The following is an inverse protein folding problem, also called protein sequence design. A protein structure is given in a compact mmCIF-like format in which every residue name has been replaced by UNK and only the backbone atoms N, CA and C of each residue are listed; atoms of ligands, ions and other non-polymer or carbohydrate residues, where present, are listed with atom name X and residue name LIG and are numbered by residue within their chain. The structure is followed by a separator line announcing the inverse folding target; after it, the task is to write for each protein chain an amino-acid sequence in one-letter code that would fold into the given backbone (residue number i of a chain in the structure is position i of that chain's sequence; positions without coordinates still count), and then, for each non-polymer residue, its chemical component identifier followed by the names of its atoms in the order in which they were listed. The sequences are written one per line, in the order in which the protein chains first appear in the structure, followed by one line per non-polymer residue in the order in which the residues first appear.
data_IF_830689851147
#
_entry.id   IF_830689851147
#
_cell.length_a   1.000
_cell.length_b   1.000
_cell.length_c   1.000
_cell.angle_alpha   90.00
_cell.angle_beta   90.00
_cell.angle_gamma   90.00
#
_symmetry.space_group_name_H-M   'P 1'
#
loop_
_entity.id
_entity.type
_entity.pdbx_description
1 polymer ?
#
# COMPACT_ATOMS: atom_id res chain seq x y z
N UNK A 1 -44.27 13.70 -39.06
CA UNK A 1 -44.02 12.13 -38.50
C UNK A 1 -42.68 12.69 -37.54
N UNK A 2 -43.01 12.25 -36.66
CA UNK A 2 -42.16 12.56 -35.01
C UNK A 2 -41.29 11.41 -34.69
N UNK A 3 -39.96 11.06 -35.03
CA UNK A 3 -38.99 10.26 -34.41
C UNK A 3 -39.13 10.84 -33.08
N UNK A 4 -39.44 9.75 -32.33
CA UNK A 4 -38.85 9.74 -30.73
C UNK A 4 -37.40 9.20 -30.49
N UNK A 5 -36.15 9.80 -30.57
CA UNK A 5 -35.07 9.02 -30.26
C UNK A 5 -35.21 8.65 -28.47
N UNK A 6 -35.50 7.59 -28.37
CA UNK A 6 -35.32 6.91 -27.21
C UNK A 6 -33.74 6.95 -26.82
N UNK A 7 -32.93 7.95 -25.79
CA UNK A 7 -31.85 8.03 -25.19
C UNK A 7 -31.77 6.62 -24.42
N UNK A 8 -31.01 5.89 -24.88
CA UNK A 8 -30.28 4.63 -23.58
C UNK A 8 -29.13 5.68 -22.65
N UNK A 9 -29.59 5.95 -21.65
CA UNK A 9 -28.47 6.48 -20.86
C UNK A 9 -28.51 4.90 -20.21
N UNK A 10 -27.12 4.84 -20.85
CA UNK A 10 -26.01 3.84 -20.63
C UNK A 10 -25.41 3.96 -19.44
N UNK A 11 -25.91 4.08 -18.06
CA UNK A 11 -25.27 4.01 -16.62
C UNK A 11 -24.34 2.98 -16.64
N UNK A 12 -23.11 3.44 -16.95
CA UNK A 12 -22.19 2.18 -16.98
C UNK A 12 -21.66 2.58 -15.14
N UNK A 13 -22.35 1.48 -14.36
CA UNK A 13 -21.87 0.94 -13.46
C UNK A 13 -20.56 1.04 -12.89
N UNK A 14 -19.88 2.02 -12.35
CA UNK A 14 -18.39 1.56 -12.73
C UNK A 14 -18.13 0.77 -10.96
N UNK A 15 -17.84 -0.94 -11.82
CA UNK A 15 -17.82 -1.69 -10.68
C UNK A 15 -16.68 -1.44 -9.94
N UNK A 16 -16.04 -1.03 -9.03
CA UNK A 16 -14.43 -1.40 -8.47
C UNK A 16 -14.48 -2.77 -8.16
N UNK A 17 -13.54 -3.53 -9.16
CA UNK A 17 -13.56 -4.98 -9.06
C UNK A 17 -12.13 -4.52 -8.35
N UNK A 18 -12.04 -5.77 -7.51
CA UNK A 18 -10.63 -5.94 -6.96
C UNK A 18 -9.46 -6.39 -8.20
N UNK A 19 -8.36 -5.94 -8.30
CA UNK A 19 -7.18 -6.11 -9.19
C UNK A 19 -6.59 -7.39 -9.38
N UNK A 20 -7.70 -8.32 -9.82
CA UNK A 20 -7.06 -9.47 -10.30
C UNK A 20 -5.64 -9.54 -11.38
N UNK A 21 -4.91 -9.96 -11.10
CA UNK A 21 -3.51 -9.87 -11.75
C UNK A 21 -3.25 -10.96 -12.46
N UNK A 22 -1.96 -11.27 -13.48
CA UNK A 22 -1.34 -12.20 -13.72
C UNK A 22 -0.20 -12.50 -12.91
N UNK A 23 0.58 -13.38 -12.48
CA UNK A 23 1.97 -13.98 -11.79
C UNK A 23 2.98 -12.89 -12.32
N UNK A 24 3.01 -13.12 -13.11
CA UNK A 24 4.49 -11.80 -13.73
C UNK A 24 3.97 -10.30 -13.13
N UNK A 25 2.57 -10.12 -13.33
CA UNK A 25 2.04 -8.57 -12.90
C UNK A 25 2.06 -8.29 -11.42
N UNK A 26 1.80 -9.12 -10.58
CA UNK A 26 1.16 -9.49 -9.14
C UNK A 26 2.84 -9.36 -9.01
N UNK A 27 3.86 -10.01 -9.90
CA UNK A 27 5.70 -10.08 -9.01
C UNK A 27 6.43 -8.77 -9.47
N UNK A 28 6.10 -8.01 -10.68
CA UNK A 28 6.30 -6.49 -10.34
C UNK A 28 5.93 -5.67 -9.48
N UNK A 29 4.44 -5.81 -9.25
CA UNK A 29 3.90 -4.72 -8.56
C UNK A 29 4.69 -4.88 -6.67
N UNK A 30 4.78 -6.57 -6.64
CA UNK A 30 5.51 -6.68 -4.93
C UNK A 30 6.83 -6.28 -5.63
N UNK A 31 7.30 -6.41 -6.45
CA UNK A 31 8.88 -5.62 -6.49
C UNK A 31 9.31 -4.35 -6.23
N UNK A 32 8.13 -3.67 -6.81
CA UNK A 32 8.16 -1.83 -6.53
C UNK A 32 7.76 -1.70 -5.28
N UNK A 33 7.10 -2.02 -4.77
CA UNK A 33 7.18 -2.04 -3.25
C UNK A 33 7.90 -2.40 -2.51
N UNK A 34 8.68 -3.57 -2.95
CA UNK A 34 9.79 -4.18 -1.73
C UNK A 34 11.01 -3.15 -1.89
N UNK A 35 10.96 -2.23 -3.46
CA UNK A 35 12.42 -1.17 -3.34
C UNK A 35 12.12 -0.14 -2.78
N UNK A 36 10.87 0.12 -2.35
CA UNK A 36 10.37 1.56 -1.54
C UNK A 36 11.41 1.06 -0.23
N UNK A 37 10.40 -0.25 0.64
CA UNK A 37 10.66 -0.84 1.65
C UNK A 37 12.35 -0.79 1.79
N UNK A 38 12.96 -1.37 0.96
CA UNK A 38 14.52 -0.84 0.93
C UNK A 38 15.37 0.39 0.50
N UNK A 39 14.47 0.93 0.17
CA UNK A 39 15.00 2.61 0.20
C UNK A 39 15.00 3.27 1.40
N UNK A 40 14.12 2.59 2.29
CA UNK A 40 13.29 3.37 3.87
C UNK A 40 14.53 2.94 4.55
N UNK A 41 14.96 1.61 4.86
CA UNK A 41 16.55 1.31 5.05
C UNK A 41 17.47 2.06 5.44
N UNK A 42 17.64 3.04 4.52
CA UNK A 42 19.20 3.72 4.43
C UNK A 42 18.38 4.34 5.38
N UNK A 43 17.56 5.33 5.72
CA UNK A 43 17.09 6.39 6.79
C UNK A 43 16.81 5.58 7.69
N UNK A 44 15.54 4.30 7.87
CA UNK A 44 15.21 3.90 9.42
C UNK A 44 16.32 3.28 9.89
N UNK A 45 16.70 2.13 9.36
CA UNK A 45 17.51 0.79 9.78
C UNK A 45 19.06 1.05 9.90
N UNK A 46 19.31 2.71 9.96
CA UNK A 46 20.78 2.54 10.32
C UNK A 46 21.49 3.05 11.72
N UNK A 47 22.52 2.25 12.11
CA UNK A 47 23.08 2.64 13.31
C UNK A 47 23.49 3.77 13.90
N UNK A 48 23.74 4.83 13.20
CA UNK A 48 24.04 6.50 12.77
C UNK A 48 23.40 7.14 12.24
N UNK A 49 21.83 6.86 12.59
CA UNK A 49 20.90 8.10 12.16
C UNK A 49 21.64 9.77 12.21
N UNK A 50 21.37 9.93 10.65
CA UNK A 50 21.95 11.15 10.09
C UNK A 50 20.74 11.84 9.54
N UNK A 51 19.58 11.10 9.42
CA UNK A 51 18.62 11.58 9.29
C UNK A 51 17.68 12.26 9.84
N UNK A 52 17.19 13.35 9.92
CA UNK A 52 16.66 14.38 10.75
C UNK A 52 14.98 13.71 10.96
N UNK A 53 14.53 14.38 12.22
CA UNK A 53 13.30 13.63 12.32
C UNK A 53 11.72 13.99 11.09
N UNK A 54 12.16 15.10 10.72
CA UNK A 54 11.48 14.79 9.47
C UNK A 54 11.52 13.60 8.29
N UNK A 55 12.98 13.30 8.09
CA UNK A 55 13.00 12.74 7.07
C UNK A 55 12.69 11.15 7.55
N UNK A 56 12.57 11.19 8.98
CA UNK A 56 12.43 9.46 9.37
C UNK A 56 10.90 9.48 9.11
N UNK A 57 10.30 10.46 9.71
CA UNK A 57 8.87 10.32 9.56
C UNK A 57 8.40 10.07 8.25
N UNK A 58 8.87 10.60 7.14
CA UNK A 58 8.42 10.56 6.23
C UNK A 58 8.93 9.04 5.70
N UNK A 59 9.76 8.72 5.62
CA UNK A 59 10.43 7.13 5.38
C UNK A 59 10.09 6.01 5.59
N UNK A 60 9.04 6.15 7.71
CA UNK A 60 8.32 5.42 8.32
C UNK A 60 6.77 5.40 7.59
N UNK A 61 6.19 6.36 7.14
CA UNK A 61 5.08 6.51 6.03
C UNK A 61 5.31 5.88 4.79
N UNK A 62 5.97 6.33 4.00
CA UNK A 62 6.29 5.10 2.62
C UNK A 62 6.39 3.89 3.41
N UNK A 63 7.21 3.51 3.91
CA UNK A 63 7.27 1.78 4.05
C UNK A 63 5.98 1.63 5.16
N UNK A 64 5.37 2.14 5.45
CA UNK A 64 3.74 1.69 6.02
C UNK A 64 2.79 1.83 4.71
N UNK A 65 3.05 2.59 4.15
CA UNK A 65 2.34 2.53 2.80
C UNK A 65 2.34 1.05 1.43
N UNK A 66 4.09 0.89 1.54
CA UNK A 66 4.25 -0.05 0.91
C UNK A 66 3.87 -1.57 1.44
N UNK A 67 4.12 -1.64 2.76
CA UNK A 67 3.19 -3.07 3.14
C UNK A 67 1.85 -2.91 2.95
N UNK A 68 0.86 -1.77 3.24
CA UNK A 68 -0.42 -1.91 2.75
C UNK A 68 -0.46 -2.09 1.79
N UNK A 69 0.11 -1.90 0.45
CA UNK A 69 -0.24 -2.29 -0.71
C UNK A 69 0.27 -3.49 -1.35
N UNK A 70 1.33 -4.01 -0.44
CA UNK A 70 1.56 -5.23 -0.97
C UNK A 70 0.58 -6.10 0.08
N UNK A 71 -0.21 -5.84 1.10
CA UNK A 71 -1.31 -6.58 1.78
C UNK A 71 -2.26 -6.64 1.48
N UNK A 72 -2.80 -5.56 0.78
CA UNK A 72 -3.78 -5.06 -0.33
C UNK A 72 -3.87 -6.13 -1.68
N UNK A 73 -2.73 -6.29 -2.57
CA UNK A 73 -2.71 -6.72 -3.85
C UNK A 73 -2.57 -8.53 -3.47
N UNK A 74 -1.88 -8.79 -2.57
CA UNK A 74 -2.04 -10.39 -1.98
C UNK A 74 -3.21 -10.66 -1.53
N UNK A 75 -3.74 -9.86 -0.65
CA UNK A 75 -5.27 -10.71 -0.46
C UNK A 75 -6.56 -10.55 -1.67
N UNK A 76 -5.94 -10.03 -2.44
CA UNK A 76 -6.82 -10.31 -3.80
C UNK A 76 -6.07 -11.05 -4.58
N UNK A 77 -4.90 -11.52 -4.89
CA UNK A 77 -4.65 -12.66 -5.22
C UNK A 77 -3.72 -13.69 -4.85
N UNK A 78 -4.27 -14.00 -4.11
CA UNK A 78 -4.12 -15.65 -2.87
C UNK A 78 -3.95 -16.55 -3.63
N UNK A 79 -4.55 -16.96 -4.87
CA UNK A 79 -4.21 -18.22 -5.39
C UNK A 79 -2.63 -17.93 -6.41
N UNK A 80 -1.98 -16.77 -6.53
CA UNK A 80 -1.06 -16.75 -6.68
C UNK A 80 0.44 -17.03 -6.41
N UNK A 81 1.31 -17.25 -6.77
CA UNK A 81 2.65 -18.00 -5.62
C UNK A 81 3.31 -16.69 -4.71
N UNK A 82 3.40 -17.21 -3.49
CA UNK A 82 3.83 -16.28 -2.18
C UNK A 82 2.58 -15.06 -2.26
N UNK A 83 1.51 -15.29 -2.63
CA UNK A 83 0.71 -14.20 -2.12
C UNK A 83 0.54 -14.10 -0.83
N UNK A 84 -0.11 -15.61 -0.27
CA UNK A 84 -0.37 -16.00 0.90
C UNK A 84 0.46 -15.50 2.25
N UNK A 85 1.98 -15.82 1.57
CA UNK A 85 3.34 -15.60 2.66
C UNK A 85 3.40 -13.88 2.61
N UNK A 86 3.06 -13.35 1.45
CA UNK A 86 3.41 -11.69 1.63
C UNK A 86 2.76 -10.65 2.19
N UNK A 87 0.86 -11.53 2.20
CA UNK A 87 0.29 -10.79 3.27
C UNK A 87 0.42 -10.92 4.81
N UNK A 88 0.96 -12.32 4.93
CA UNK A 88 0.91 -12.72 6.45
C UNK A 88 2.03 -11.62 6.42
N UNK A 89 3.39 -12.04 5.89
CA UNK A 89 4.60 -11.03 6.43
C UNK A 89 4.13 -9.36 6.16
N UNK A 90 3.10 -9.07 5.74
CA UNK A 90 2.79 -7.36 5.45
C UNK A 90 1.81 -7.02 6.79
N UNK A 91 1.15 -7.91 7.19
CA UNK A 91 0.14 -7.93 8.15
C UNK A 91 0.56 -8.25 9.47
N UNK A 92 1.81 -8.99 9.40
CA UNK A 92 2.49 -8.64 10.91
C UNK A 92 3.46 -7.40 11.27
N UNK A 93 4.07 -7.04 9.90
CA UNK A 93 4.53 -5.81 10.36
C UNK A 93 3.83 -4.93 9.85
N UNK A 94 2.42 -4.25 9.65
CA UNK A 94 1.35 -3.46 9.58
C UNK A 94 1.04 -3.66 11.33
N UNK A 95 0.71 -4.38 12.32
CA UNK A 95 0.26 -5.05 13.53
C UNK A 95 1.38 -4.72 14.36
N UNK A 96 2.52 -4.59 14.29
CA UNK A 96 3.75 -4.19 15.31
C UNK A 96 3.56 -2.54 15.29
N UNK A 97 3.58 -2.34 13.71
CA UNK A 97 3.72 -0.51 13.89
C UNK A 97 2.08 0.26 14.31
N UNK A 98 1.01 -0.57 14.26
CA UNK A 98 0.07 -0.01 15.01
C UNK A 98 0.18 0.01 16.25
N UNK A 99 0.57 -1.28 16.90
CA UNK A 99 0.73 -1.28 18.11
C UNK A 99 1.69 -0.41 18.77
N UNK A 100 3.04 -0.24 18.18
CA UNK A 100 3.97 0.36 18.58
C UNK A 100 3.36 2.25 18.82
N UNK A 101 2.88 2.22 17.50
CA UNK A 101 2.35 4.11 17.58
C UNK A 101 1.17 3.80 18.40
N UNK A 102 0.32 3.22 18.94
CA UNK A 102 -0.69 3.07 19.63
C UNK A 102 0.09 2.98 21.00
N UNK A 103 1.13 2.66 21.73
CA UNK A 103 1.49 2.76 22.46
C UNK A 103 2.23 4.43 22.77
N UNK A 104 2.47 4.85 21.90
CA UNK A 104 2.26 6.16 21.58
C UNK A 104 1.35 6.91 21.73
N UNK A 105 -0.03 6.92 21.63
CA UNK A 105 -0.81 7.21 21.74
C UNK A 105 -1.50 8.03 20.39
N UNK A 106 -0.72 7.06 19.27
CA UNK A 106 -1.07 7.33 17.70
C UNK A 106 -1.79 6.50 16.71
N UNK A 107 -2.32 7.06 15.50
CA UNK A 107 -2.16 5.56 14.34
C UNK A 107 -1.66 6.49 13.63
N UNK A 108 -1.22 5.32 12.81
CA UNK A 108 -0.88 5.15 11.34
C UNK A 108 -1.21 6.46 10.62
N UNK A 109 -2.30 6.45 10.13
CA UNK A 109 -3.15 7.24 9.49
C UNK A 109 -2.96 8.77 9.83
N UNK A 110 -2.94 9.34 11.43
CA UNK A 110 -2.91 10.55 11.91
C UNK A 110 -1.48 10.57 11.89
N UNK A 111 -0.67 10.05 11.76
CA UNK A 111 0.61 9.54 12.06
C UNK A 111 1.36 10.67 10.41
N UNK A 112 0.62 10.25 9.51
CA UNK A 112 1.10 10.15 8.35
C UNK A 112 0.33 11.24 7.37
N UNK A 113 -0.97 11.71 8.04
CA UNK A 113 -1.57 12.90 7.46
C UNK A 113 -0.88 13.97 6.86
N UNK A 114 -1.04 14.23 5.58
CA UNK A 114 -0.13 15.32 4.80
C UNK A 114 0.87 14.87 4.53
N UNK A 115 1.50 13.59 4.76
CA UNK A 115 2.78 13.35 4.05
C UNK A 115 2.25 12.77 2.80
N UNK A 116 3.26 13.36 1.51
CA UNK A 116 2.43 12.46 0.48
C UNK A 116 3.64 11.09 0.04
N UNK A 117 3.14 10.21 0.12
CA UNK A 117 3.59 9.15 -0.57
C UNK A 117 4.74 8.96 -1.94
N UNK A 118 5.50 8.74 -1.86
CA UNK A 118 6.56 8.81 -3.28
C UNK A 118 6.14 7.70 -4.06
N UNK A 119 5.38 8.23 -5.37
CA UNK A 119 5.50 7.31 -6.42
C UNK A 119 6.24 7.19 -7.23
#
# INVERSE_FOLDING_TARGET
MKLKLAGCLLCTASLSHAEVLTQQAYDQKIQQHMQIIQQTKAILDQPDRQADAKQQSQALCERLNAYEQIASLSKENLSLEMASVMLMASQNFLDRQKSSLGDSGMTASGFCAGKKPVQ
#
